data_IF_353575447425
#
_entry.id   IF_353575447425
#
_cell.length_a   1.000
_cell.length_b   1.000
_cell.length_c   1.000
_cell.angle_alpha   90.00
_cell.angle_beta   90.00
_cell.angle_gamma   90.00
#
_symmetry.space_group_name_H-M   'P 1'
#
loop_
_entity.id
_entity.type
_entity.pdbx_description
1 polymer ?
#
# COMPACT_ATOMS: atom_id res chain seq x y z
N UNK A 1 -30.57 17.09 4.30
CA UNK A 1 -30.78 16.45 2.93
C UNK A 1 -28.95 15.69 2.31
N UNK A 2 -29.18 14.48 2.41
CA UNK A 2 -27.63 14.25 2.37
C UNK A 2 -26.75 13.99 1.04
N UNK A 3 -25.47 14.16 1.11
CA UNK A 3 -24.88 13.41 0.37
C UNK A 3 -24.86 12.60 -0.47
N UNK A 4 -25.70 11.59 -0.12
CA UNK A 4 -25.54 9.75 -0.36
C UNK A 4 -26.82 10.11 -1.70
N UNK A 5 -27.82 11.60 -1.30
CA UNK A 5 -28.67 11.74 -3.04
C UNK A 5 -28.13 12.08 -3.75
N UNK A 6 -27.04 12.57 -3.43
CA UNK A 6 -26.23 13.00 -4.82
C UNK A 6 -25.71 12.16 -5.87
N UNK A 7 -24.79 11.11 -4.80
CA UNK A 7 -24.08 10.07 -5.33
C UNK A 7 -25.16 9.39 -6.53
N UNK A 8 -26.31 8.71 -5.80
CA UNK A 8 -27.43 7.94 -7.00
C UNK A 8 -27.91 9.00 -8.52
N UNK A 9 -28.26 9.75 -8.13
CA UNK A 9 -28.71 11.06 -9.13
C UNK A 9 -27.70 10.89 -10.32
N UNK A 10 -26.02 10.67 -9.80
CA UNK A 10 -25.54 10.94 -10.85
C UNK A 10 -25.73 9.30 -11.80
N UNK A 11 -26.23 8.59 -11.52
CA UNK A 11 -26.08 7.61 -12.09
C UNK A 11 -27.22 7.15 -13.07
N UNK A 12 -28.26 8.31 -12.92
CA UNK A 12 -29.98 7.99 -14.10
C UNK A 12 -30.11 9.30 -14.86
N UNK A 13 -28.96 10.00 -15.04
CA UNK A 13 -29.07 11.26 -15.87
C UNK A 13 -27.87 11.07 -16.84
N UNK A 14 -28.64 9.51 -17.89
CA UNK A 14 -27.70 9.81 -19.17
C UNK A 14 -28.98 9.31 -20.27
N UNK A 15 -29.59 10.28 -20.84
CA UNK A 15 -30.20 10.10 -21.81
C UNK A 15 -30.30 11.05 -22.63
N UNK A 16 -29.56 11.73 -23.74
CA UNK A 16 -29.60 12.94 -24.97
C UNK A 16 -28.99 14.07 -24.31
N UNK A 17 -28.17 14.22 -25.03
CA UNK A 17 -27.59 16.14 -25.12
C UNK A 17 -26.51 15.93 -24.44
N UNK A 18 -25.24 14.82 -23.97
CA UNK A 18 -23.78 15.43 -23.28
C UNK A 18 -22.78 14.96 -24.35
N UNK A 19 -23.14 14.53 -25.12
CA UNK A 19 -22.03 13.82 -26.04
C UNK A 19 -20.83 14.66 -27.05
N UNK A 20 -21.35 15.71 -27.33
CA UNK A 20 -21.28 17.08 -28.20
C UNK A 20 -20.36 17.95 -27.22
N UNK A 21 -20.79 17.68 -25.68
CA UNK A 21 -19.79 18.69 -24.52
C UNK A 21 -18.61 17.98 -23.78
N UNK A 22 -18.40 17.00 -24.19
CA UNK A 22 -17.40 16.30 -23.42
C UNK A 22 -15.97 16.21 -24.04
N UNK A 23 -15.07 17.15 -24.35
CA UNK A 23 -13.92 17.28 -24.70
C UNK A 23 -12.84 16.53 -24.61
N UNK A 24 -12.72 15.69 -23.31
CA UNK A 24 -11.98 14.81 -23.18
C UNK A 24 -12.39 13.45 -21.29
N UNK A 25 -12.89 12.36 -21.80
CA UNK A 25 -13.15 11.74 -21.00
C UNK A 25 -11.97 11.36 -20.22
N UNK A 26 -11.13 11.50 -20.37
CA UNK A 26 -9.71 11.31 -19.22
C UNK A 26 -9.72 11.83 -17.96
N UNK A 27 -10.11 12.97 -18.49
CA UNK A 27 -9.92 14.06 -17.55
C UNK A 27 -11.31 14.49 -16.83
N UNK A 28 -12.03 13.84 -16.84
CA UNK A 28 -13.13 13.43 -15.60
C UNK A 28 -13.03 12.42 -15.43
N UNK A 29 -12.35 11.38 -15.28
CA UNK A 29 -11.91 10.31 -14.57
C UNK A 29 -10.54 10.77 -13.51
N UNK A 30 -9.84 11.48 -13.94
CA UNK A 30 -8.50 11.97 -13.37
C UNK A 30 -9.08 13.15 -12.46
N UNK A 31 -10.05 13.51 -12.42
CA UNK A 31 -11.13 14.43 -11.73
C UNK A 31 -11.72 14.14 -10.70
N UNK A 32 -12.32 13.00 -11.14
CA UNK A 32 -13.13 11.96 -10.27
C UNK A 32 -12.05 11.36 -9.10
N UNK A 33 -11.17 10.81 -9.48
CA UNK A 33 -9.84 10.21 -9.20
C UNK A 33 -9.46 11.13 -7.77
N UNK A 34 -9.06 12.42 -8.50
CA UNK A 34 -9.01 13.20 -7.29
C UNK A 34 -9.70 13.71 -6.15
N UNK A 35 -11.11 13.22 -6.54
CA UNK A 35 -12.58 14.04 -5.34
C UNK A 35 -12.06 13.07 -4.60
N UNK A 36 -12.30 11.44 -5.31
CA UNK A 36 -12.18 10.40 -4.20
C UNK A 36 -11.60 10.18 -3.37
N UNK A 37 -9.76 10.48 -4.27
CA UNK A 37 -8.61 10.76 -2.78
C UNK A 37 -8.95 11.65 -2.15
N UNK A 38 -9.16 12.65 -2.08
CA UNK A 38 -9.21 14.19 -1.21
C UNK A 38 -10.25 13.13 -0.05
N UNK A 39 -11.58 12.23 -0.45
CA UNK A 39 -12.81 11.78 0.33
C UNK A 39 -12.40 11.13 0.95
N UNK A 40 -11.34 10.17 1.18
CA UNK A 40 -10.42 9.08 1.42
C UNK A 40 -9.73 9.23 2.52
N UNK A 41 -8.61 10.83 2.28
CA UNK A 41 -7.74 11.09 2.92
C UNK A 41 -8.96 11.53 4.51
N UNK A 42 -9.72 12.50 3.60
CA UNK A 42 -10.37 13.09 5.14
C UNK A 42 -11.32 11.86 5.42
N UNK A 43 -11.75 11.20 5.49
CA UNK A 43 -12.44 9.73 5.75
C UNK A 43 -11.33 9.72 6.93
N UNK A 44 -10.02 8.83 6.56
CA UNK A 44 -8.78 8.39 7.05
C UNK A 44 -8.43 9.68 8.58
N UNK A 45 -8.59 10.55 8.43
CA UNK A 45 -7.81 11.41 9.14
C UNK A 45 -9.25 11.79 10.60
N UNK A 46 -10.55 11.71 9.94
CA UNK A 46 -11.39 11.97 10.30
C UNK A 46 -11.77 10.44 11.59
N UNK A 47 -10.99 9.25 11.01
CA UNK A 47 -11.18 7.48 11.68
C UNK A 47 -10.35 7.57 12.62
N UNK A 48 -8.69 8.44 12.48
CA UNK A 48 -7.48 8.48 13.17
C UNK A 48 -8.19 9.12 14.77
N UNK A 49 -8.70 9.75 14.97
CA UNK A 49 -9.13 10.09 16.05
C UNK A 49 -10.54 9.43 16.94
N UNK A 50 -10.95 8.32 16.08
CA UNK A 50 -11.98 7.45 16.84
C UNK A 50 -11.12 6.31 16.70
N UNK A 51 -10.04 5.56 16.19
CA UNK A 51 -9.21 4.46 16.31
C UNK A 51 -7.84 5.40 17.46
N UNK A 52 -7.82 6.06 17.57
CA UNK A 52 -6.65 6.87 19.00
C UNK A 52 -8.11 7.06 20.78
N UNK A 53 -8.83 6.86 20.16
CA UNK A 53 -9.68 7.17 21.31
C UNK A 53 -10.09 6.07 21.80
N UNK A 54 -10.56 4.71 20.89
CA UNK A 54 -10.64 3.15 21.27
C UNK A 54 -8.89 2.81 21.77
N UNK A 55 -8.25 3.33 21.37
CA UNK A 55 -6.75 2.78 21.69
C UNK A 55 -6.54 3.26 23.26
N UNK A 56 -7.00 4.33 23.63
CA UNK A 56 -7.05 4.92 24.94
C UNK A 56 -7.75 4.53 25.75
N UNK A 57 -9.14 4.52 25.37
CA UNK A 57 -10.00 2.90 26.13
C UNK A 57 -9.14 1.68 26.51
N UNK A 58 -8.97 1.48 25.50
CA UNK A 58 -8.14 0.19 25.70
C UNK A 58 -6.94 0.08 26.58
N UNK A 59 -6.04 1.03 26.51
CA UNK A 59 -4.97 1.18 27.34
C UNK A 59 -5.51 1.46 28.75
N UNK A 60 -6.47 1.89 29.55
CA UNK A 60 -7.28 2.84 30.20
C UNK A 60 -7.93 1.02 31.24
N UNK A 61 -8.13 0.09 30.25
CA UNK A 61 -9.14 -0.90 30.45
C UNK A 61 -8.24 -1.95 31.21
N UNK A 62 -7.07 -1.71 30.13
CA UNK A 62 -5.54 -2.65 30.50
C UNK A 62 -5.40 -2.35 31.96
N UNK A 63 -4.88 -1.36 31.97
CA UNK A 63 -4.46 -0.59 33.25
C UNK A 63 -5.09 -0.87 34.79
N UNK A 64 -6.46 -0.98 34.53
CA UNK A 64 -7.87 -1.28 35.55
C UNK A 64 -7.41 -2.53 36.07
N UNK A 65 -7.19 -3.55 34.77
CA UNK A 65 -7.38 -5.00 35.11
C UNK A 65 -5.86 -5.31 35.65
N UNK A 66 -4.81 -4.55 35.55
CA UNK A 66 -3.39 -4.87 36.22
C UNK A 66 -3.22 -4.32 37.46
N UNK A 67 -3.88 -3.70 37.36
CA UNK A 67 -4.44 -2.98 39.34
C UNK A 67 -5.30 -3.87 40.21
N UNK A 68 -6.20 -4.38 38.90
CA UNK A 68 -6.97 -5.68 40.18
C UNK A 68 -6.10 -6.37 40.37
N UNK A 69 -5.29 -6.90 39.80
CA UNK A 69 -4.42 -8.36 39.76
C UNK A 69 -3.37 -7.71 40.74
N UNK A 70 -2.68 -6.60 40.80
CA UNK A 70 -2.19 -5.90 41.73
C UNK A 70 -2.61 -6.35 43.55
N UNK A 71 -3.82 -5.69 43.26
CA UNK A 71 -4.54 -5.66 44.45
C UNK A 71 -4.88 -7.11 45.02
N UNK A 72 -5.08 -8.13 44.05
CA UNK A 72 -5.67 -9.76 44.33
C UNK A 72 -4.50 -10.51 45.13
N UNK A 73 -2.71 -9.80 44.43
CA UNK A 73 -1.65 -10.23 44.91
C UNK A 73 -1.77 -10.03 46.61
N UNK A 74 -1.81 -8.98 46.81
CA UNK A 74 -1.68 -7.79 48.24
C UNK A 74 -2.91 -8.53 49.19
N UNK A 75 -4.14 -8.76 48.72
CA UNK A 75 -4.89 -9.79 49.36
C UNK A 75 -4.16 -11.27 49.79
N UNK A 76 -3.75 -11.87 48.88
CA UNK A 76 -3.08 -12.63 49.24
C UNK A 76 -2.05 -12.93 50.62
N UNK A 77 -1.23 -11.44 50.59
CA UNK A 77 -0.52 -11.48 51.02
C UNK A 77 -0.81 -11.08 52.16
N UNK A 78 -1.75 -10.04 52.50
CA UNK A 78 -2.29 -10.14 53.75
C UNK A 78 -2.77 -11.33 54.30
N UNK A 79 -3.55 -12.03 53.64
CA UNK A 79 -3.92 -13.25 54.23
C UNK A 79 -3.25 -14.15 54.57
N UNK A 80 -2.16 -14.27 53.54
CA UNK A 80 -0.95 -15.55 54.07
C UNK A 80 -0.16 -15.22 55.53
N UNK A 81 -0.19 -13.62 56.02
CA UNK A 81 0.26 -12.89 57.31
C UNK A 81 -0.84 -12.89 57.88
N UNK A 82 -2.09 -13.28 58.30
CA UNK A 82 -3.27 -13.11 58.79
C UNK A 82 -3.56 -11.90 59.74
N UNK A 83 -3.33 -10.78 58.54
CA UNK A 83 -3.85 -9.58 58.29
C UNK A 83 -4.99 -9.10 58.21
N UNK A 84 -6.35 -10.09 58.50
CA UNK A 84 -7.20 -9.94 57.60
C UNK A 84 -7.96 -8.30 57.73
N UNK A 85 -7.53 -7.66 58.40
CA UNK A 85 -8.44 -6.29 58.34
C UNK A 85 -7.59 -5.54 57.20
N UNK A 86 -5.94 -5.39 56.73
CA UNK A 86 -5.42 -5.15 55.50
C UNK A 86 -5.64 -5.68 53.88
N UNK A 87 -6.19 -7.15 54.44
CA UNK A 87 -6.56 -7.77 53.32
C UNK A 87 -8.11 -7.88 52.67
N UNK A 88 -9.00 -6.90 53.96
CA UNK A 88 -10.50 -6.41 53.79
C UNK A 88 -10.27 -5.38 52.92
N UNK A 89 -8.92 -3.84 52.90
CA UNK A 89 -8.92 -2.92 52.78
C UNK A 89 -8.27 -3.41 51.06
N UNK A 90 -7.29 -4.30 50.71
CA UNK A 90 -7.16 -4.55 49.40
C UNK A 90 -7.82 -5.12 48.65
N UNK A 91 -9.06 -6.01 49.38
CA UNK A 91 -10.24 -6.74 48.65
C UNK A 91 -11.02 -5.24 48.00
N UNK A 92 -11.32 -4.56 49.25
CA UNK A 92 -12.43 -3.53 48.64
C UNK A 92 -11.83 -2.87 47.07
N UNK A 93 -10.20 -2.17 47.16
CA UNK A 93 -9.73 -1.98 46.10
C UNK A 93 -9.55 -2.80 45.00
N UNK A 94 -9.59 -3.98 44.61
CA UNK A 94 -9.73 -4.55 43.94
C UNK A 94 -11.27 -4.55 43.31
N UNK A 95 -11.79 -4.46 43.99
CA UNK A 95 -13.65 -4.65 43.60
C UNK A 95 -13.89 -3.62 43.07
N UNK A 96 -13.42 -2.43 43.07
CA UNK A 96 -13.12 -0.93 42.69
C UNK A 96 -12.80 -1.16 41.15
N UNK A 97 -11.28 -1.34 41.70
CA UNK A 97 -10.85 -1.93 39.92
C UNK A 97 -11.43 -2.73 39.20
N UNK A 98 -12.29 -3.84 40.00
CA UNK A 98 -12.84 -4.81 39.04
C UNK A 98 -13.87 -3.67 38.37
N UNK A 99 -14.65 -3.31 38.86
CA UNK A 99 -16.19 -2.44 38.39
C UNK A 99 -15.41 -1.54 37.24
N UNK A 100 -14.61 -0.92 37.83
CA UNK A 100 -13.72 0.17 36.46
C UNK A 100 -13.34 -0.69 35.34
N UNK A 101 -12.68 -1.84 35.22
CA UNK A 101 -12.19 -2.53 34.04
C UNK A 101 -14.06 -3.24 33.25
N UNK A 102 -14.85 -3.70 34.24
CA UNK A 102 -15.77 -3.81 33.10
C UNK A 102 -16.63 -2.56 32.87
N UNK A 103 -16.83 -1.81 33.34
CA UNK A 103 -17.42 -0.20 32.56
C UNK A 103 -16.58 0.12 31.33
N UNK A 104 -14.78 0.14 31.22
CA UNK A 104 -14.17 0.46 30.44
C UNK A 104 -14.56 -0.71 29.09
N UNK A 105 -14.51 -1.53 29.89
CA UNK A 105 -14.65 -2.96 29.04
C UNK A 105 -16.19 -3.06 27.85
N UNK A 106 -17.39 -1.90 28.61
CA UNK A 106 -18.44 -2.17 27.55
C UNK A 106 -18.53 -1.45 27.02
N UNK A 107 -17.83 0.04 27.13
CA UNK A 107 -17.34 1.23 26.42
C UNK A 107 -16.63 1.03 25.36
N UNK A 108 -15.16 0.06 25.45
CA UNK A 108 -14.58 -0.48 24.61
C UNK A 108 -14.80 -1.41 23.47
N UNK A 109 -16.28 -2.13 23.94
CA UNK A 109 -16.15 -2.90 23.14
C UNK A 109 -18.02 -2.16 22.07
N UNK A 110 -18.74 -1.17 22.62
CA UNK A 110 -19.04 -0.09 22.06
C UNK A 110 -18.12 0.63 21.32
N UNK A 111 -17.68 1.18 21.22
CA UNK A 111 -16.70 2.15 20.50
C UNK A 111 -16.11 0.83 19.59
N UNK A 112 -15.46 -0.23 19.46
CA UNK A 112 -14.67 -0.97 18.06
C UNK A 112 -16.09 -1.42 17.57
N UNK A 113 -16.78 -1.47 17.89
CA UNK A 113 -17.97 -2.07 16.78
C UNK A 113 -18.10 -0.96 15.76
N UNK A 114 -18.07 0.48 16.49
CA UNK A 114 -18.16 1.42 15.36
C UNK A 114 -16.97 1.81 14.51
N UNK A 115 -15.33 1.53 15.17
CA UNK A 115 -13.95 1.56 14.49
C UNK A 115 -13.94 0.69 13.31
N UNK A 116 -15.11 -0.79 13.61
CA UNK A 116 -14.80 -1.62 12.97
C UNK A 116 -15.26 -1.42 11.48
N UNK A 117 -16.70 -1.25 11.93
CA UNK A 117 -17.80 -0.02 10.58
C UNK A 117 -16.91 0.57 9.60
N UNK A 118 -16.14 1.86 10.47
CA UNK A 118 -15.71 2.78 9.75
C UNK A 118 -14.63 2.01 9.22
N UNK A 119 -13.39 1.08 9.77
CA UNK A 119 -12.47 0.60 8.88
C UNK A 119 -13.27 -0.40 7.68
N UNK A 120 -14.15 -0.98 7.79
CA UNK A 120 -14.89 -1.58 6.36
C UNK A 120 -15.50 -0.73 5.30
N UNK A 121 -15.54 0.16 5.46
CA UNK A 121 -15.98 1.48 4.97
C UNK A 121 -14.88 2.04 4.49
N UNK A 122 -13.87 2.56 5.12
CA UNK A 122 -12.65 2.94 4.59
C UNK A 122 -11.36 2.08 3.56
N UNK A 123 -11.80 0.33 3.65
CA UNK A 123 -11.64 -0.71 2.83
C UNK A 123 -12.52 -0.42 1.41
N UNK A 124 -13.52 -0.29 1.30
CA UNK A 124 -14.33 -0.24 0.43
C UNK A 124 -14.11 0.65 -0.43
N UNK A 125 -14.13 2.08 0.39
CA UNK A 125 -13.83 3.47 -0.56
C UNK A 125 -12.45 2.95 -1.20
N UNK A 126 -11.33 2.58 -0.94
CA UNK A 126 -10.21 2.03 -1.26
C UNK A 126 -10.20 1.48 -2.41
N UNK A 127 -11.05 0.10 -1.99
CA UNK A 127 -11.27 -0.71 -3.71
C UNK A 127 -11.75 -0.32 -4.97
N UNK A 128 -13.26 0.96 -4.29
CA UNK A 128 -13.83 1.76 -5.81
C UNK A 128 -12.65 2.73 -6.35
N UNK A 129 -11.40 3.40 -5.02
CA UNK A 129 -10.40 4.15 -5.90
C UNK A 129 -10.08 3.68 -6.67
N UNK A 130 -9.24 2.42 -6.69
CA UNK A 130 -8.21 1.20 -6.96
C UNK A 130 -9.03 0.71 -8.36
N UNK A 131 -10.68 0.48 -8.71
CA UNK A 131 -11.14 0.10 -9.74
C UNK A 131 -11.44 1.42 -10.86
N UNK A 132 -11.90 2.47 -10.04
CA UNK A 132 -11.66 3.80 -11.07
C UNK A 132 -10.54 3.89 -11.54
N UNK A 133 -9.41 4.15 -10.81
CA UNK A 133 -7.90 4.11 -11.78
C UNK A 133 -7.47 2.85 -12.91
N UNK A 134 -8.04 1.57 -12.59
CA UNK A 134 -7.91 0.63 -13.33
C UNK A 134 -8.55 1.11 -14.65
N UNK A 135 -10.09 1.70 -14.39
CA UNK A 135 -11.01 1.56 -15.49
C UNK A 135 -10.43 3.18 -16.30
N UNK A 136 -9.97 3.93 -15.56
CA UNK A 136 -8.95 5.14 -16.13
C UNK A 136 -7.99 4.68 -17.47
N UNK A 137 -7.19 3.83 -16.46
CA UNK A 137 -5.74 3.75 -17.77
C UNK A 137 -6.63 2.58 -18.65
N UNK A 138 -7.68 2.07 -18.61
CA UNK A 138 -8.41 0.92 -19.29
C UNK A 138 -8.86 2.10 -20.34
N UNK A 139 -9.58 2.99 -20.27
CA UNK A 139 -10.26 4.23 -21.07
C UNK A 139 -9.28 5.02 -22.17
N UNK A 140 -7.96 5.57 -21.35
CA UNK A 140 -6.48 6.05 -21.80
C UNK A 140 -6.44 4.50 -23.22
N UNK A 141 -5.81 3.93 -22.70
CA UNK A 141 -5.83 2.98 -23.48
C UNK A 141 -6.10 2.55 -24.93
N UNK A 142 -7.58 2.73 -24.63
CA UNK A 142 -8.53 2.73 -25.80
C UNK A 142 -8.88 4.27 -26.48
N UNK A 143 -8.36 5.33 -26.49
CA UNK A 143 -8.32 6.35 -26.69
C UNK A 143 -6.88 6.31 -27.68
N UNK A 144 -6.24 6.03 -27.13
CA UNK A 144 -5.00 5.92 -27.98
C UNK A 144 -4.98 5.43 -29.38
N UNK A 145 -5.54 3.97 -29.02
CA UNK A 145 -5.75 2.94 -30.21
C UNK A 145 -6.67 3.39 -31.11
N UNK A 146 -7.87 4.03 -30.74
CA UNK A 146 -8.84 4.64 -31.17
C UNK A 146 -8.24 5.74 -32.23
N UNK A 147 -7.26 6.65 -31.61
CA UNK A 147 -6.82 7.83 -32.41
C UNK A 147 -6.06 7.31 -33.30
N UNK A 148 -4.71 6.38 -32.52
CA UNK A 148 -3.65 5.54 -33.45
C UNK A 148 -4.77 5.06 -34.97
N UNK A 149 -5.91 4.02 -34.52
CA UNK A 149 -6.42 3.65 -35.99
C UNK A 149 -7.33 4.75 -36.66
N UNK A 150 -7.69 5.72 -36.33
CA UNK A 150 -8.51 7.14 -37.07
C UNK A 150 -7.31 7.86 -37.40
N UNK A 151 -5.98 8.21 -37.01
CA UNK A 151 -4.99 8.00 -37.86
C UNK A 151 -4.52 7.44 -39.40
N UNK A 152 -4.35 5.94 -39.14
CA UNK A 152 -4.11 5.23 -40.12
C UNK A 152 -5.18 5.07 -40.82
N UNK A 153 -6.78 5.50 -40.65
CA UNK A 153 -7.64 5.22 -41.74
C UNK A 153 -7.78 6.78 -42.23
N UNK A 154 -6.89 7.87 -41.63
CA UNK A 154 -7.27 9.12 -42.18
C UNK A 154 -5.92 9.25 -43.27
N UNK A 155 -4.76 8.74 -43.55
CA UNK A 155 -3.86 8.26 -44.15
C UNK A 155 -3.94 7.38 -44.95
N UNK A 156 -4.86 6.41 -45.45
CA UNK A 156 -5.56 5.43 -45.90
C UNK A 156 -6.42 6.12 -46.52
N UNK A 157 -7.67 6.89 -46.23
CA UNK A 157 -8.41 7.80 -46.96
C UNK A 157 -8.05 9.18 -47.87
N UNK A 158 -6.78 9.79 -47.33
CA UNK A 158 -6.15 10.54 -48.12
C UNK A 158 -5.35 9.83 -48.99
N UNK A 159 -4.63 8.58 -49.23
CA UNK A 159 -4.36 7.51 -49.92
C UNK A 159 -5.25 7.76 -51.46
N UNK A 160 -6.34 7.25 -50.81
CA UNK A 160 -7.33 6.88 -51.86
C UNK A 160 -8.23 8.01 -52.21
N UNK A 161 -8.03 8.63 -52.00
CA UNK A 161 -8.67 10.04 -52.78
C UNK A 161 -7.49 10.87 -53.65
N UNK A 162 -6.36 11.26 -53.28
CA UNK A 162 -5.33 11.68 -54.31
C UNK A 162 -5.28 10.40 -55.48
N UNK A 163 -6.13 10.30 -56.73
CA UNK A 163 -5.74 9.80 -58.17
C UNK A 163 -4.83 10.98 -58.72
N UNK A 164 -3.46 10.47 -58.19
CA UNK A 164 -2.68 11.35 -58.96
C UNK A 164 -1.18 10.23 -58.31
N UNK A 165 -0.16 9.01 -59.28
CA UNK A 165 0.70 8.16 -58.73
C UNK A 165 1.71 8.68 -57.44
N UNK A 166 1.35 7.70 -56.28
CA UNK A 166 1.78 7.34 -55.59
C UNK A 166 3.44 6.79 -55.70
N UNK A 167 4.41 7.17 -55.31
CA UNK A 167 5.56 7.33 -55.74
C UNK A 167 5.37 6.16 -54.37
N UNK A 168 6.22 4.86 -55.02
CA UNK A 168 6.27 3.81 -54.18
C UNK A 168 7.38 3.99 -52.71
N UNK A 169 8.65 4.62 -53.49
CA UNK A 169 9.39 5.05 -52.56
C UNK A 169 8.76 6.36 -50.87
N UNK A 170 7.80 6.71 -51.25
CA UNK A 170 6.99 7.76 -50.05
C UNK A 170 6.38 7.17 -49.46
N UNK A 171 5.40 5.50 -49.55
CA UNK A 171 5.05 4.96 -48.74
C UNK A 171 6.17 4.13 -48.09
N UNK A 172 7.37 3.85 -48.68
CA UNK A 172 8.82 2.80 -47.94
C UNK A 172 9.63 3.70 -47.16
N UNK A 173 9.38 4.65 -47.46
CA UNK A 173 10.00 5.93 -46.41
C UNK A 173 8.87 6.28 -45.37
N UNK A 174 7.62 5.97 -45.16
CA UNK A 174 6.97 6.54 -44.38
C UNK A 174 6.51 5.40 -43.48
N UNK A 175 6.67 3.98 -43.88
CA UNK A 175 6.76 2.67 -43.16
C UNK A 175 8.20 2.57 -42.45
N UNK A 176 9.07 2.47 -43.14
CA UNK A 176 10.12 2.92 -42.91
C UNK A 176 10.96 3.94 -41.55
N UNK A 177 10.01 4.98 -41.67
CA UNK A 177 9.98 5.81 -40.48
C UNK A 177 9.04 5.41 -39.11
N UNK A 178 8.31 5.09 -39.96
CA UNK A 178 7.36 4.49 -38.55
C UNK A 178 7.72 2.66 -38.02
N UNK A 179 8.51 2.46 -39.15
CA UNK A 179 9.18 1.02 -38.30
C UNK A 179 10.48 1.64 -37.41
N UNK A 180 11.13 2.63 -37.99
CA UNK A 180 12.48 3.40 -37.59
C UNK A 180 11.65 3.59 -36.33
N UNK A 181 10.67 4.33 -35.85
CA UNK A 181 10.15 5.01 -34.66
C UNK A 181 9.49 4.44 -33.61
N UNK A 182 9.11 2.70 -33.83
CA UNK A 182 8.45 1.65 -33.28
C UNK A 182 9.79 0.95 -32.68
N UNK A 183 10.45 0.46 -34.06
CA UNK A 183 12.22 0.29 -32.74
C UNK A 183 12.47 1.53 -32.14
N UNK A 184 12.64 2.62 -32.69
CA UNK A 184 13.28 4.09 -31.72
C UNK A 184 12.45 3.80 -30.58
N UNK A 185 11.18 3.41 -30.33
CA UNK A 185 10.74 3.80 -29.20
C UNK A 185 10.86 2.33 -28.80
N UNK A 186 10.98 1.04 -29.25
CA UNK A 186 11.45 -0.25 -28.41
C UNK A 186 13.07 -0.05 -28.00
N UNK A 187 13.89 1.04 -28.54
CA UNK A 187 15.20 1.31 -27.95
C UNK A 187 15.37 2.22 -27.07
N UNK A 188 13.89 3.16 -27.09
CA UNK A 188 14.05 3.99 -25.83
C UNK A 188 13.04 3.36 -24.68
N UNK A 189 12.75 2.26 -24.88
CA UNK A 189 12.76 0.63 -24.06
C UNK A 189 13.78 0.38 -23.85
N UNK A 190 14.86 0.24 -24.56
CA UNK A 190 15.65 -0.08 -24.56
C UNK A 190 16.37 0.85 -23.27
N UNK A 191 16.70 -0.20 -22.18
CA UNK A 191 16.95 0.16 -20.69
C UNK A 191 17.00 1.30 -20.08
N UNK A 192 16.21 1.51 -19.44
CA UNK A 192 15.48 2.91 -18.36
C UNK A 192 17.04 2.75 -17.77
N UNK A 193 17.06 4.00 -17.10
CA UNK A 193 18.25 4.02 -16.08
C UNK A 193 18.14 3.20 -14.79
N UNK A 194 16.77 3.21 -14.76
CA UNK A 194 16.29 1.79 -13.55
C UNK A 194 17.15 0.46 -13.97
N UNK A 195 17.07 0.01 -15.23
CA UNK A 195 17.33 -1.56 -15.19
C UNK A 195 19.17 -1.39 -15.71
N UNK A 196 19.88 0.17 -15.91
CA UNK A 196 21.28 0.02 -15.94
C UNK A 196 21.42 0.06 -14.55
N UNK A 197 20.56 0.96 -13.62
CA UNK A 197 20.55 0.65 -12.32
C UNK A 197 20.25 -0.83 -11.37
N UNK A 198 19.23 -1.28 -12.11
CA UNK A 198 19.27 -2.88 -11.31
C UNK A 198 20.53 -4.04 -11.66
N UNK A 199 20.80 -3.33 -13.33
CA UNK A 199 22.18 -4.55 -13.43
C UNK A 199 23.66 -3.57 -12.71
N UNK A 200 23.60 -2.71 -12.66
CA UNK A 200 24.75 -1.76 -11.24
C UNK A 200 24.93 -2.57 -9.83
N UNK A 201 23.21 -2.82 -9.90
CA UNK A 201 22.67 -2.98 -8.20
C UNK A 201 22.90 -4.72 -8.76
N UNK A 202 23.17 -5.49 -9.31
CA UNK A 202 22.95 -6.56 -9.46
C UNK A 202 24.71 -7.10 -9.53
N UNK A 203 25.55 -6.44 -10.39
CA UNK A 203 26.97 -6.30 -10.27
C UNK A 203 27.68 -5.98 -8.94
N UNK A 204 27.04 -5.14 -7.88
CA UNK A 204 27.38 -4.51 -6.77
C UNK A 204 27.26 -5.91 -5.50
N UNK A 205 26.10 -6.46 -5.82
CA UNK A 205 25.20 -7.74 -4.93
C UNK A 205 26.01 -8.28 -5.14
N UNK A 206 26.63 -8.89 -6.33
CA UNK A 206 27.54 -10.06 -6.82
C UNK A 206 29.08 -9.69 -6.43
N UNK A 207 29.35 -7.90 -6.59
CA UNK A 207 30.83 -7.72 -5.81
C UNK A 207 30.87 -7.73 -4.54
N UNK A 208 29.53 -7.22 -3.65
CA UNK A 208 29.55 -7.67 -2.19
C UNK A 208 29.49 -9.06 -2.11
N UNK A 209 28.64 -9.77 -2.62
CA UNK A 209 28.64 -11.66 -2.53
C UNK A 209 30.15 -11.78 -2.72
N UNK A 210 31.10 -11.51 -3.61
CA UNK A 210 31.94 -11.72 -3.96
C UNK A 210 32.92 -11.45 -2.44
N UNK A 211 32.62 -10.06 -2.19
CA UNK A 211 33.58 -9.56 -0.85
C UNK A 211 33.37 -10.31 0.13
N UNK A 212 32.19 -11.25 0.65
CA UNK A 212 31.62 -12.00 1.78
C UNK A 212 31.89 -13.62 1.48
N UNK A 213 32.22 -14.24 0.49
CA UNK A 213 32.81 -15.13 -0.36
C UNK A 213 34.36 -15.04 0.22
N UNK A 214 35.14 -13.89 -0.65
CA UNK A 214 36.30 -13.49 0.25
C UNK A 214 36.81 -13.25 1.25
N UNK A 215 35.69 -12.80 2.34
CA UNK A 215 36.31 -12.93 3.21
C UNK A 215 35.85 -14.14 4.44
N UNK A 216 34.78 -14.72 4.30
CA UNK A 216 34.65 -16.65 4.36
C UNK A 216 36.10 -17.72 3.76
N UNK A 217 36.71 -16.80 2.66
CA UNK A 217 37.36 -17.63 2.48
C UNK A 217 38.97 -17.47 2.80
N UNK A 218 38.78 -15.82 3.75
CA UNK A 218 40.42 -15.70 4.29
C UNK A 218 40.07 -16.04 5.98
N UNK A 219 38.52 -16.26 6.44
CA UNK A 219 38.88 -16.70 7.65
C UNK A 219 38.75 -18.20 7.76
N UNK A 220 38.94 -18.66 6.54
CA UNK A 220 39.08 -20.34 6.85
C UNK A 220 41.22 -20.63 6.55
N UNK A 221 41.46 -19.34 5.97
CA UNK A 221 42.98 -19.54 6.03
C UNK A 221 44.15 -18.98 7.02
N UNK A 222 43.35 -18.37 8.09
CA UNK A 222 43.74 -18.55 9.54
C UNK A 222 43.21 -19.06 10.64
N UNK A 223 42.64 -20.12 10.23
CA UNK A 223 42.17 -21.06 11.20
C UNK A 223 43.00 -22.43 11.23
N UNK A 224 43.19 -22.78 10.27
CA UNK A 224 44.60 -23.68 9.85
C UNK A 224 45.70 -23.70 10.30
N UNK A 225 46.33 -22.26 10.22
CA UNK A 225 47.54 -22.02 11.19
C UNK A 225 47.65 -22.11 12.56
N UNK A 226 46.72 -21.51 13.33
CA UNK A 226 46.86 -21.74 15.03
C UNK A 226 46.50 -23.59 15.44
N UNK A 227 45.43 -23.97 14.94
CA UNK A 227 45.18 -25.26 15.16
C UNK A 227 46.83 -26.51 14.77
N UNK A 228 47.58 -26.25 13.85
CA UNK A 228 48.64 -26.96 13.78
C UNK A 228 49.64 -26.59 14.39
N UNK A 229 49.94 -24.93 15.11
CA UNK A 229 50.50 -24.78 16.12
C UNK A 229 50.08 -24.90 17.81
N UNK A 230 49.14 -25.78 17.61
CA UNK A 230 48.59 -25.96 19.32
C UNK A 230 48.99 -27.78 19.00
N UNK A 231 49.19 -28.69 18.14
CA UNK A 231 49.00 -29.99 18.04
C UNK A 231 50.49 -30.44 18.26
N UNK A 232 51.35 -29.41 17.78
CA UNK A 232 52.99 -29.79 18.22
C UNK A 232 53.15 -30.29 19.99
N UNK A 233 52.53 -28.86 20.62
CA UNK A 233 52.60 -28.89 22.31
C UNK A 233 52.27 -30.27 22.39
N UNK A 234 51.42 -31.04 21.82
CA UNK A 234 50.92 -32.24 22.53
C UNK A 234 51.83 -33.53 22.28
N UNK A 235 52.82 -33.03 21.04
CA UNK A 235 53.36 -33.94 20.93
C UNK A 235 55.21 -34.61 21.53
N UNK A 236 55.45 -33.27 21.97
CA UNK A 236 56.77 -33.08 22.81
C UNK A 236 56.71 -33.48 24.13
N UNK A 237 55.90 -34.27 25.23
CA UNK A 237 55.06 -34.04 26.13
C UNK A 237 55.10 -35.75 26.67
#
# INVERSE_FOLDING_TARGET
>A
MGIFNRISNMIKAKTNSALDEMENPVELLDQKIRDMEKSFNEAKRSSAQIFGNLKDTEKKMNEAKEESAQYDEKVRLAMSKGNEELAKKALKLKLDSDKKFESLKASYEGQRAKADVLKGKLVELEKELDKTRSYRDEAVARLNNAEASKQINEVIANVQSKSNSINIDDIERSISRKESYAAGLEELKGESLDDEFAKLEELSLDDELNKYRTQNTQEDRTSDSEVDLELEKYKNK
#
